data_IF_194877534662
#
_entry.id   IF_194877534662
#
_cell.length_a   1.000
_cell.length_b   1.000
_cell.length_c   1.000
_cell.angle_alpha   90.00
_cell.angle_beta   90.00
_cell.angle_gamma   90.00
#
_symmetry.space_group_name_H-M   'P 1'
#
loop_
_entity.id
_entity.type
_entity.pdbx_description
1 polymer ?
#
# COMPACT_ATOMS: atom_id res chain seq x y z
N UNK A 1 0.98 2.87 -14.68
CA UNK A 1 0.76 4.29 -14.66
C UNK A 1 -0.75 3.49 -15.91
N UNK A 2 -1.80 4.07 -15.63
CA UNK A 2 -3.00 3.87 -16.63
C UNK A 2 -3.11 5.15 -16.87
N UNK A 3 -2.95 5.73 -18.24
CA UNK A 3 -2.87 6.61 -19.11
C UNK A 3 -4.09 6.71 -20.47
N UNK A 4 -4.93 7.66 -21.17
CA UNK A 4 -5.89 7.09 -21.80
C UNK A 4 -5.70 8.15 -22.93
N UNK A 5 -5.24 7.44 -24.22
CA UNK A 5 -4.49 8.65 -25.37
C UNK A 5 -5.73 8.33 -25.86
N UNK A 6 -5.62 9.51 -26.94
CA UNK A 6 -6.55 9.10 -28.33
C UNK A 6 -5.43 8.50 -28.99
N UNK A 7 -6.05 7.85 -29.98
CA UNK A 7 -5.37 6.63 -30.90
C UNK A 7 -4.73 7.12 -31.66
N UNK A 8 -4.83 8.19 -32.36
CA UNK A 8 -4.09 8.73 -33.11
C UNK A 8 -3.12 9.60 -32.56
N UNK A 9 -2.50 9.43 -31.18
CA UNK A 9 -1.81 9.49 -29.92
C UNK A 9 -1.18 8.85 -29.49
N UNK A 10 -1.41 6.95 -29.57
CA UNK A 10 -0.91 6.18 -28.98
C UNK A 10 0.46 6.16 -29.37
N UNK A 11 0.46 6.07 -30.43
CA UNK A 11 1.97 6.05 -31.26
C UNK A 11 3.29 6.99 -30.74
N UNK A 12 2.89 8.22 -29.98
CA UNK A 12 3.34 9.41 -29.18
C UNK A 12 3.70 9.24 -28.04
N UNK A 13 2.78 8.32 -26.94
CA UNK A 13 2.60 8.48 -25.93
C UNK A 13 3.99 7.58 -25.18
N UNK A 14 4.93 8.59 -24.61
CA UNK A 14 5.74 7.73 -23.88
C UNK A 14 5.18 7.20 -22.72
N UNK A 15 5.93 5.72 -22.23
CA UNK A 15 5.61 4.89 -21.22
C UNK A 15 5.73 5.66 -20.34
N UNK A 16 5.19 4.96 -18.78
CA UNK A 16 5.28 5.79 -17.42
C UNK A 16 6.62 5.82 -17.21
N UNK A 17 7.88 6.66 -17.07
CA UNK A 17 9.32 6.43 -16.34
C UNK A 17 9.57 6.80 -14.72
N UNK A 18 8.08 6.39 -14.16
CA UNK A 18 7.93 6.60 -12.32
C UNK A 18 8.35 4.93 -12.55
N UNK A 19 9.92 4.71 -11.83
CA UNK A 19 10.47 3.84 -11.45
C UNK A 19 9.87 3.25 -9.80
N UNK A 20 8.98 2.08 -9.65
CA UNK A 20 9.26 1.78 -8.14
C UNK A 20 9.89 1.73 -7.18
N UNK A 21 11.39 1.00 -8.13
CA UNK A 21 11.93 0.61 -6.74
C UNK A 21 13.47 0.75 -7.81
N UNK A 22 15.07 0.97 -7.25
CA UNK A 22 16.25 0.91 -7.95
C UNK A 22 16.40 -0.02 -9.21
N UNK A 23 17.04 0.71 -10.10
CA UNK A 23 17.14 -0.13 -11.00
C UNK A 23 19.10 -0.47 -11.37
N UNK A 24 19.52 0.31 -10.44
CA UNK A 24 21.19 0.28 -10.52
C UNK A 24 21.58 0.49 -8.94
N UNK A 25 22.81 0.25 -8.69
CA UNK A 25 23.29 0.07 -7.12
C UNK A 25 23.55 1.64 -6.70
N UNK A 26 23.86 2.83 -7.72
CA UNK A 26 23.87 3.93 -7.31
C UNK A 26 22.35 4.67 -6.79
N UNK A 27 21.21 3.98 -7.26
CA UNK A 27 20.22 4.29 -6.99
C UNK A 27 19.59 4.17 -5.84
N UNK A 28 20.30 2.97 -4.90
CA UNK A 28 20.16 2.27 -4.08
C UNK A 28 20.09 3.50 -2.65
N UNK A 29 19.53 3.48 -2.04
CA UNK A 29 19.87 4.60 -0.60
C UNK A 29 19.64 6.04 -1.36
N UNK A 30 19.75 6.26 -2.61
CA UNK A 30 19.83 8.02 -2.58
C UNK A 30 17.91 8.30 -3.46
N UNK A 31 17.15 9.03 -2.68
CA UNK A 31 16.26 9.14 -3.47
C UNK A 31 15.88 10.81 -4.07
N UNK A 32 15.80 10.44 -5.43
CA UNK A 32 15.35 11.80 -6.14
C UNK A 32 14.34 12.36 -6.43
N UNK A 33 13.96 13.19 -7.22
CA UNK A 33 12.28 13.60 -7.28
C UNK A 33 12.51 13.15 -8.29
N UNK A 34 10.92 12.80 -8.97
CA UNK A 34 10.59 12.54 -9.88
C UNK A 34 9.50 13.47 -10.46
N UNK A 35 9.51 14.41 -10.96
CA UNK A 35 8.89 15.53 -11.63
C UNK A 35 7.90 14.84 -12.47
N UNK A 36 6.57 15.17 -13.02
CA UNK A 36 6.18 15.04 -13.69
C UNK A 36 4.64 16.24 -14.13
N UNK A 37 4.53 16.57 -15.29
CA UNK A 37 4.11 17.45 -15.56
C UNK A 37 2.61 18.01 -14.96
N UNK A 38 1.65 18.97 -15.13
CA UNK A 38 0.25 19.08 -14.30
C UNK A 38 -0.04 18.18 -12.96
N UNK A 39 -1.45 18.20 -12.81
CA UNK A 39 -1.92 17.45 -11.82
C UNK A 39 -1.52 18.10 -10.53
N UNK A 40 -1.37 19.21 -10.18
CA UNK A 40 -1.14 20.63 -9.39
C UNK A 40 -2.16 20.57 -9.02
N UNK A 41 -2.82 19.75 -7.88
CA UNK A 41 -4.47 19.78 -7.24
C UNK A 41 -4.60 21.16 -6.15
N UNK A 42 -3.38 21.57 -5.86
CA UNK A 42 -3.30 22.82 -4.79
C UNK A 42 -3.41 23.98 -5.79
N UNK A 43 -2.94 24.17 -6.68
CA UNK A 43 -2.81 25.85 -7.28
C UNK A 43 -1.98 26.68 -6.41
N UNK A 44 -1.26 25.94 -5.88
CA UNK A 44 0.23 27.48 -5.52
C UNK A 44 1.82 26.19 -5.69
N UNK A 45 2.27 27.12 -5.83
CA UNK A 45 4.06 26.69 -5.98
C UNK A 45 4.52 25.74 -4.57
N UNK A 46 4.69 25.17 -4.21
CA UNK A 46 5.91 25.46 -2.95
C UNK A 46 6.55 26.00 -2.30
N UNK A 47 7.68 26.46 -3.81
CA UNK A 47 8.71 26.81 -3.69
C UNK A 47 8.54 28.53 -3.68
N UNK A 48 7.70 29.34 -4.55
CA UNK A 48 7.58 30.76 -4.45
C UNK A 48 6.27 30.91 -3.65
N UNK A 49 5.41 29.81 -3.41
CA UNK A 49 4.03 30.44 -2.86
C UNK A 49 3.16 31.26 -3.99
N UNK A 50 3.60 31.24 -4.69
CA UNK A 50 2.60 32.06 -6.10
C UNK A 50 1.88 30.98 -6.88
N UNK A 51 0.61 31.18 -7.20
CA UNK A 51 -0.13 30.44 -7.44
C UNK A 51 0.28 29.93 -8.74
N UNK A 52 -0.16 28.83 -9.13
CA UNK A 52 -0.26 27.87 -10.53
C UNK A 52 -1.10 28.17 -11.13
N UNK A 53 -0.77 28.81 -12.31
CA UNK A 53 -1.98 28.86 -13.19
C UNK A 53 -2.68 27.67 -14.21
N UNK A 54 -2.89 26.99 -13.40
CA UNK A 54 -3.79 25.89 -13.81
C UNK A 54 -5.17 25.97 -14.75
N UNK A 55 -3.86 26.36 -16.03
CA UNK A 55 -5.38 26.68 -17.39
C UNK A 55 -5.21 24.80 -18.17
N UNK A 56 -6.38 24.16 -18.12
CA UNK A 56 -6.63 22.71 -18.58
C UNK A 56 -5.29 22.04 -17.84
N UNK A 57 -4.94 22.10 -16.77
CA UNK A 57 -4.48 20.60 -16.07
C UNK A 57 -2.86 20.40 -16.58
N UNK A 58 -2.35 20.41 -17.72
CA UNK A 58 -0.97 20.31 -17.86
C UNK A 58 -0.05 21.51 -17.59
N UNK A 59 0.11 22.76 -16.79
CA UNK A 59 1.01 23.65 -16.45
C UNK A 59 1.43 23.44 -14.74
N UNK A 60 2.82 23.76 -14.33
CA UNK A 60 3.17 23.38 -13.19
C UNK A 60 4.07 21.33 -13.03
N UNK A 61 4.62 21.30 -12.23
CA UNK A 61 5.49 20.08 -12.20
C UNK A 61 5.04 19.76 -10.56
N UNK A 62 4.67 18.40 -10.42
CA UNK A 62 4.73 17.90 -9.27
C UNK A 62 5.58 16.55 -9.04
N UNK A 63 5.52 16.05 -7.77
CA UNK A 63 7.17 15.37 -7.49
C UNK A 63 6.05 14.21 -7.25
N UNK A 64 6.57 13.07 -8.17
CA UNK A 64 5.49 11.81 -7.43
C UNK A 64 5.80 11.46 -6.11
N UNK A 65 6.82 11.53 -5.57
CA UNK A 65 7.28 11.29 -4.08
C UNK A 65 6.99 11.94 -2.62
N UNK A 66 7.80 13.05 -2.75
CA UNK A 66 7.07 14.30 -2.10
C UNK A 66 5.74 15.06 -2.16
N UNK A 67 5.27 14.87 -3.28
CA UNK A 67 4.09 15.65 -3.54
C UNK A 67 3.94 17.19 -3.41
N UNK A 68 5.30 17.59 -3.96
CA UNK A 68 5.67 19.16 -4.19
C UNK A 68 4.83 19.21 -5.16
N UNK A 69 4.41 20.68 -5.25
CA UNK A 69 4.21 21.49 -6.58
C UNK A 69 4.89 22.75 -6.39
N UNK A 70 5.11 22.67 -8.21
CA UNK A 70 6.07 23.66 -8.68
C UNK A 70 5.77 24.53 -9.88
N UNK A 71 6.05 25.65 -9.88
CA UNK A 71 6.36 26.10 -11.77
C UNK A 71 7.18 25.49 -12.11
N UNK A 72 7.41 25.01 -13.73
CA UNK A 72 8.38 24.63 -14.55
C UNK A 72 10.04 25.74 -14.03
N UNK A 73 9.22 27.13 -13.82
CA UNK A 73 10.54 27.76 -13.63
C UNK A 73 11.24 27.43 -12.01
N UNK A 74 10.60 27.11 -11.38
CA UNK A 74 11.26 27.05 -9.98
C UNK A 74 11.93 25.60 -10.01
N UNK A 75 12.12 24.96 -11.04
CA UNK A 75 12.49 23.32 -11.07
C UNK A 75 13.87 23.56 -11.07
N UNK A 76 14.70 24.50 -11.45
CA UNK A 76 16.09 25.04 -11.47
C UNK A 76 16.77 25.04 -9.99
N UNK A 77 15.86 25.97 -9.47
CA UNK A 77 16.01 26.51 -7.62
C UNK A 77 15.77 25.11 -6.71
N UNK A 78 15.62 24.15 -7.16
CA UNK A 78 14.88 22.58 -6.54
C UNK A 78 16.11 21.87 -6.85
N UNK A 79 16.54 21.11 -5.90
CA UNK A 79 17.49 20.14 -5.37
C UNK A 79 17.31 18.70 -6.17
N UNK A 80 18.39 18.04 -5.84
CA UNK A 80 17.45 16.63 -6.96
C UNK A 80 17.06 15.76 -5.77
N UNK A 81 17.50 16.02 -4.30
CA UNK A 81 17.22 15.13 -3.92
C UNK A 81 15.85 15.19 -3.05
N UNK A 82 15.36 14.11 -2.67
CA UNK A 82 13.83 14.00 -2.04
C UNK A 82 13.26 13.31 -1.15
N UNK A 83 13.23 14.02 0.10
CA UNK A 83 12.45 13.42 1.22
C UNK A 83 11.23 12.53 1.50
N UNK A 84 10.42 12.64 0.62
CA UNK A 84 9.32 12.09 0.00
C UNK A 84 8.26 13.06 0.48
N UNK A 85 8.83 14.18 1.66
CA UNK A 85 7.95 15.13 2.10
C UNK A 85 6.83 14.78 3.36
N UNK A 86 5.85 14.98 3.08
CA UNK A 86 5.20 14.93 4.21
C UNK A 86 4.70 13.33 4.35
N UNK A 87 4.23 12.47 3.49
CA UNK A 87 4.19 11.16 3.89
C UNK A 87 5.56 10.36 4.17
N UNK A 88 6.50 11.06 4.02
CA UNK A 88 7.56 9.90 4.26
C UNK A 88 7.71 8.72 5.04
N UNK A 89 7.14 8.76 6.59
CA UNK A 89 6.88 7.93 7.57
C UNK A 89 6.39 6.66 6.79
N UNK A 90 5.42 6.88 6.09
CA UNK A 90 4.76 5.52 5.25
C UNK A 90 5.68 5.46 4.23
N UNK A 91 5.94 6.01 3.19
CA UNK A 91 6.21 5.87 1.89
C UNK A 91 7.66 5.21 2.08
N UNK A 92 7.35 3.96 0.68
CA UNK A 92 8.42 3.04 0.68
C UNK A 92 9.06 3.78 -0.78
N UNK A 93 10.44 4.17 -0.36
CA UNK A 93 10.85 5.35 -1.97
C UNK A 93 11.08 4.04 -2.61
N UNK A 94 11.71 3.67 -4.13
CA UNK A 94 12.11 3.64 -4.77
C UNK A 94 13.44 3.12 -4.44
N UNK A 95 14.47 3.56 -4.33
CA UNK A 95 15.71 3.87 -3.66
C UNK A 95 15.49 2.97 -2.40
N UNK A 96 14.45 2.43 -1.53
CA UNK A 96 14.33 1.57 -0.93
C UNK A 96 14.36 0.29 -1.31
N UNK A 97 13.57 0.07 -2.44
CA UNK A 97 13.40 -1.32 -2.94
C UNK A 97 14.34 -1.77 -4.17
N UNK A 98 14.83 -2.39 -3.72
CA UNK A 98 16.17 -2.88 -5.44
C UNK A 98 16.19 -4.86 -5.22
N UNK A 99 16.64 -4.91 -6.88
CA UNK A 99 16.81 -6.73 -6.90
C UNK A 99 17.50 -7.04 -6.30
N UNK A 100 17.69 -8.53 -5.26
CA UNK A 100 18.51 -9.00 -4.61
C UNK A 100 20.14 -9.15 -4.96
N UNK A 101 20.02 -9.42 -6.56
CA UNK A 101 21.36 -9.73 -7.21
C UNK A 101 22.12 -8.08 -7.54
N UNK A 102 21.31 -6.84 -7.24
CA UNK A 102 21.95 -5.84 -6.88
C UNK A 102 22.68 -5.41 -5.77
N UNK A 103 22.05 -6.58 -4.88
CA UNK A 103 23.25 -6.39 -3.08
C UNK A 103 24.37 -6.68 -2.79
N UNK A 104 24.23 -8.52 -4.35
CA UNK A 104 25.59 -9.14 -4.22
C UNK A 104 26.72 -8.08 -4.39
N UNK A 105 27.15 -7.42 -3.72
CA UNK A 105 29.09 -7.19 -3.34
C UNK A 105 29.19 -8.84 -2.55
N UNK A 106 28.76 -8.94 -1.76
CA UNK A 106 28.87 -10.09 -0.68
C UNK A 106 28.46 -11.79 -1.60
N UNK A 107 28.59 -13.17 -1.60
CA UNK A 107 28.72 -13.94 -1.89
C UNK A 107 27.42 -14.88 -1.98
N UNK A 108 26.73 -15.11 -2.88
CA UNK A 108 25.87 -16.27 -2.75
C UNK A 108 25.72 -16.75 -4.29
N UNK A 109 26.46 -17.71 -4.85
CA UNK A 109 26.33 -18.65 -6.01
C UNK A 109 25.12 -19.73 -5.57
N UNK A 110 24.03 -19.44 -5.90
CA UNK A 110 23.12 -20.70 -6.21
C UNK A 110 22.31 -20.90 -7.78
N UNK A 111 23.30 -21.61 -8.55
CA UNK A 111 21.87 -22.25 -9.94
C UNK A 111 21.05 -22.73 -9.43
N UNK A 112 19.99 -22.16 -10.23
CA UNK A 112 19.18 -23.31 -10.86
C UNK A 112 17.81 -22.65 -12.04
N UNK A 113 18.08 -23.42 -13.09
CA UNK A 113 17.41 -23.32 -14.40
C UNK A 113 15.82 -23.51 -14.18
N UNK A 114 14.51 -22.90 -14.59
CA UNK A 114 13.52 -23.46 -14.69
C UNK A 114 12.78 -22.37 -15.23
N UNK A 115 11.98 -22.99 -16.79
CA UNK A 115 11.22 -22.45 -17.33
C UNK A 115 9.52 -21.80 -16.52
N UNK A 116 9.47 -20.55 -16.58
CA UNK A 116 8.25 -19.94 -16.02
C UNK A 116 7.32 -19.76 -17.07
N UNK A 117 6.42 -19.79 -16.46
CA UNK A 117 4.96 -19.45 -17.29
C UNK A 117 4.15 -17.88 -16.98
N UNK A 118 3.84 -17.30 -17.53
CA UNK A 118 3.25 -15.93 -17.61
C UNK A 118 2.92 -15.19 -15.56
N UNK A 119 1.86 -16.48 -15.45
CA UNK A 119 1.33 -15.78 -13.76
C UNK A 119 2.21 -16.03 -12.75
N UNK A 120 3.64 -17.12 -13.11
CA UNK A 120 4.90 -17.37 -12.36
C UNK A 120 5.63 -16.17 -12.23
N UNK A 121 5.76 -15.11 -13.52
CA UNK A 121 6.35 -13.91 -13.95
C UNK A 121 6.07 -12.85 -12.72
N UNK A 122 5.24 -12.50 -12.04
CA UNK A 122 4.59 -11.64 -11.14
C UNK A 122 4.63 -11.98 -10.37
N UNK A 123 4.85 -13.29 -8.93
CA UNK A 123 5.23 -13.93 -7.88
C UNK A 123 6.78 -13.61 -8.00
N UNK A 124 7.29 -13.96 -9.19
CA UNK A 124 9.18 -14.07 -9.02
C UNK A 124 9.36 -12.73 -8.85
N UNK A 125 8.89 -11.74 -9.35
CA UNK A 125 9.46 -10.48 -9.34
C UNK A 125 8.97 -9.63 -8.16
N UNK A 126 8.62 -10.36 -7.00
CA UNK A 126 8.17 -9.95 -5.29
C UNK A 126 9.57 -10.90 -4.71
N UNK A 127 9.53 -11.91 -5.37
CA UNK A 127 10.64 -12.69 -4.54
C UNK A 127 12.30 -11.76 -4.70
N UNK A 128 12.05 -11.68 -6.16
CA UNK A 128 13.52 -10.82 -6.82
C UNK A 128 13.83 -9.81 -6.10
N UNK A 129 12.91 -8.80 -4.96
CA UNK A 129 12.93 -7.88 -4.36
C UNK A 129 13.42 -7.54 -3.19
N UNK A 130 14.42 -7.08 -2.72
CA UNK A 130 14.43 -6.46 -1.42
C UNK A 130 14.08 -4.92 -0.97
N UNK A 131 13.86 -4.96 0.38
CA UNK A 131 13.29 -3.52 0.94
C UNK A 131 14.55 -3.02 1.65
N UNK A 132 14.99 -2.69 1.76
CA UNK A 132 15.68 -1.57 2.97
C UNK A 132 14.81 -0.43 3.16
N UNK A 133 14.61 -0.53 4.50
CA UNK A 133 13.26 0.95 5.20
C UNK A 133 14.64 1.94 5.28
N UNK A 134 13.96 3.27 5.21
CA UNK A 134 14.85 4.36 5.27
C UNK A 134 14.30 4.74 6.93
N UNK A 135 15.36 4.51 7.67
CA UNK A 135 15.46 5.14 9.10
C UNK A 135 14.79 5.79 10.02
N UNK A 136 14.16 5.54 10.89
CA UNK A 136 12.87 6.44 11.74
C UNK A 136 11.93 6.76 10.96
N UNK A 137 11.77 5.47 9.87
CA UNK A 137 9.88 5.18 9.13
C UNK A 137 9.66 4.41 9.41
N UNK A 138 8.32 4.01 9.19
CA UNK A 138 7.24 2.80 9.45
C UNK A 138 6.54 2.94 8.15
N UNK A 139 6.87 1.95 7.07
CA UNK A 139 6.93 1.68 5.90
C UNK A 139 5.11 0.77 6.16
N UNK A 140 4.68 1.47 5.41
CA UNK A 140 2.96 0.85 5.45
C UNK A 140 2.51 -0.09 4.56
N UNK A 141 2.01 -1.46 4.44
CA UNK A 141 1.41 -2.08 4.09
C UNK A 141 -0.04 -2.10 3.54
N UNK A 142 -0.39 -1.72 2.51
CA UNK A 142 -2.12 -1.29 2.22
C UNK A 142 -2.64 -2.54 1.82
N UNK A 143 -3.67 -3.08 1.97
CA UNK A 143 -4.40 -4.10 1.29
C UNK A 143 -6.03 -2.76 1.59
N UNK A 144 -6.39 -3.39 0.16
CA UNK A 144 -7.63 -2.70 -0.24
C UNK A 144 -8.70 -3.70 -0.62
N UNK A 145 -10.04 -3.52 0.37
CA UNK A 145 -11.25 -4.42 -0.80
C UNK A 145 -12.20 -3.59 -1.83
N UNK A 146 -11.27 -3.69 -3.39
CA UNK A 146 -12.59 -3.08 -3.82
C UNK A 146 -13.69 -2.90 -3.68
N UNK A 147 -14.07 -3.72 -3.99
CA UNK A 147 -15.86 -3.86 -3.63
C UNK A 147 -16.22 -3.72 -2.70
N UNK A 148 -15.38 -2.88 -1.63
CA UNK A 148 -16.07 -2.02 -0.53
C UNK A 148 -16.51 -0.76 -0.41
N UNK A 149 -17.48 -0.30 0.32
CA UNK A 149 -17.75 1.34 0.73
C UNK A 149 -18.89 1.58 -0.91
N UNK A 150 -19.49 0.79 -1.55
CA UNK A 150 -20.42 0.93 -2.87
C UNK A 150 -19.79 1.43 -4.12
N UNK A 151 -18.46 0.73 -3.86
CA UNK A 151 -17.08 0.77 -4.93
C UNK A 151 -16.57 2.02 -4.64
N UNK A 152 -16.36 2.75 -3.85
CA UNK A 152 -15.60 3.69 -3.16
C UNK A 152 -14.21 2.69 -2.85
N UNK A 153 -14.09 1.23 -2.80
CA UNK A 153 -12.73 0.65 -2.73
C UNK A 153 -11.48 1.26 -3.88
N UNK A 154 -12.42 0.81 -4.99
CA UNK A 154 -11.86 0.97 -5.90
C UNK A 154 -10.83 2.59 -6.11
N UNK A 155 -11.68 3.55 -5.90
CA UNK A 155 -10.63 5.06 -5.44
C UNK A 155 -10.12 5.04 -4.86
N UNK A 156 -10.13 4.26 -3.03
CA UNK A 156 -9.14 4.10 -2.38
C UNK A 156 -7.97 3.87 -3.12
N UNK A 157 -8.35 2.52 -3.55
CA UNK A 157 -6.35 1.48 -4.15
C UNK A 157 -6.01 2.57 -4.94
N UNK A 158 -6.89 3.55 -6.07
CA UNK A 158 -6.14 4.30 -7.18
C UNK A 158 -5.69 5.31 -5.99
N UNK A 159 -6.14 6.37 -5.19
CA UNK A 159 -5.52 7.72 -4.55
C UNK A 159 -4.49 6.70 -3.35
N UNK A 160 -4.31 5.83 -2.90
CA UNK A 160 -3.35 5.71 -1.98
C UNK A 160 -2.09 4.46 -3.09
N UNK A 161 -2.04 4.04 -4.54
CA UNK A 161 -1.23 4.11 -5.16
C UNK A 161 -0.86 5.21 -6.05
N UNK A 162 -1.76 6.23 -5.29
CA UNK A 162 -0.95 7.78 -5.84
C UNK A 162 -0.27 8.45 -4.91
N UNK A 163 -0.17 7.66 -3.88
CA UNK A 163 0.21 8.94 -2.43
C UNK A 163 1.22 8.36 -2.37
N UNK A 164 1.58 6.87 -1.95
CA UNK A 164 2.55 5.94 -1.66
C UNK A 164 3.17 5.14 -2.74
N UNK A 165 4.53 4.03 -2.66
CA UNK A 165 4.85 3.49 -3.79
C UNK A 165 4.00 2.28 -4.25
N UNK A 166 3.54 2.20 -5.38
CA UNK A 166 2.38 1.25 -5.82
C UNK A 166 2.70 -0.43 -5.75
N UNK A 167 3.74 -0.33 -5.04
CA UNK A 167 4.33 -2.02 -4.35
C UNK A 167 3.91 -1.70 -3.02
N UNK A 168 3.44 -1.03 -2.75
CA UNK A 168 2.90 -0.96 -1.22
C UNK A 168 1.25 -1.15 -1.03
N UNK A 169 0.48 -1.06 -2.23
CA UNK A 169 -0.52 -1.25 -1.93
C UNK A 169 -1.27 -2.20 -2.78
N UNK A 170 -2.02 -3.73 -2.31
CA UNK A 170 -2.11 -4.40 -2.75
C UNK A 170 -3.86 -4.60 -2.82
N UNK A 171 -4.51 -5.06 -4.13
CA UNK A 171 -6.32 -5.65 -4.18
C UNK A 171 -6.22 -7.11 -4.01
N UNK A 172 -7.11 -7.04 -2.44
CA UNK A 172 -7.26 -8.03 -1.99
C UNK A 172 -8.10 -9.06 -2.62
N UNK A 173 -9.03 -8.58 -4.00
CA UNK A 173 -9.45 -9.45 -4.40
C UNK A 173 -9.00 -9.97 -6.07
N UNK A 174 -7.62 -9.28 -6.35
CA UNK A 174 -7.02 -10.03 -7.47
C UNK A 174 -6.01 -10.42 -6.80
N UNK A 175 -5.10 -9.70 -6.18
CA UNK A 175 -3.68 -10.47 -5.55
C UNK A 175 -3.91 -11.75 -4.20
N UNK A 176 -5.14 -11.25 -3.58
CA UNK A 176 -5.43 -11.83 -2.45
C UNK A 176 -4.06 -11.11 -1.07
N UNK A 177 -3.92 -11.49 0.14
CA UNK A 177 -2.92 -10.71 1.17
C UNK A 177 -1.57 -11.40 1.12
N UNK A 178 -1.64 -12.62 0.67
CA UNK A 178 -0.04 -13.59 0.62
C UNK A 178 1.20 -13.00 0.13
N UNK A 179 0.64 -12.08 -0.95
CA UNK A 179 1.71 -11.68 -1.99
C UNK A 179 2.45 -10.32 -0.86
N UNK A 180 1.55 -9.44 -0.21
CA UNK A 180 2.04 -8.42 0.25
C UNK A 180 2.41 -8.77 1.92
N UNK A 181 2.17 -9.98 2.37
CA UNK A 181 2.55 -10.14 3.03
C UNK A 181 4.10 -10.89 3.32
N UNK A 182 3.92 -11.69 2.33
CA UNK A 182 5.68 -12.26 2.29
C UNK A 182 6.67 -11.36 1.11
N UNK A 183 6.16 -10.59 0.79
CA UNK A 183 6.90 -9.20 0.44
C UNK A 183 7.93 -8.14 1.55
N UNK A 184 6.64 -7.76 2.19
CA UNK A 184 6.85 -7.33 3.87
C UNK A 184 7.75 -8.07 4.69
N UNK A 185 7.63 -9.29 4.92
CA UNK A 185 7.87 -10.01 6.03
C UNK A 185 9.31 -10.09 7.04
N UNK A 186 10.45 -9.45 6.19
CA UNK A 186 11.56 -8.82 6.63
C UNK A 186 11.73 -7.53 6.73
N UNK A 187 10.64 -6.60 6.82
CA UNK A 187 10.39 -5.29 7.02
C UNK A 187 10.29 -4.77 8.23
N UNK A 188 10.93 -4.30 9.27
CA UNK A 188 10.97 -3.96 10.82
C UNK A 188 10.48 -2.53 10.23
N UNK A 189 9.59 -2.73 11.66
CA UNK A 189 8.90 -1.39 11.60
C UNK A 189 7.43 -0.83 10.88
N UNK A 190 6.69 -2.12 9.92
CA UNK A 190 6.22 -1.88 9.16
C UNK A 190 5.14 -1.98 9.31
N UNK A 191 3.59 -1.18 9.24
CA UNK A 191 2.44 -1.33 9.61
C UNK A 191 1.43 -1.42 8.40
N UNK A 192 0.55 -2.13 9.00
CA UNK A 192 -0.72 -2.67 7.84
C UNK A 192 -1.98 -1.72 8.21
N UNK A 193 -2.51 -1.54 6.97
CA UNK A 193 -3.65 -0.56 6.81
C UNK A 193 -4.96 -1.49 5.99
N UNK A 194 -5.58 -1.95 6.99
CA UNK A 194 -6.55 -2.70 5.87
C UNK A 194 -8.04 -1.75 5.65
N UNK A 195 -8.30 -2.01 4.39
CA UNK A 195 -9.54 -1.21 3.67
C UNK A 195 -10.29 -1.96 3.56
N UNK A 196 -11.66 -1.52 4.04
CA UNK A 196 -12.28 -2.65 4.11
C UNK A 196 -13.47 -3.03 5.17
N UNK A 197 -14.60 -3.78 5.84
CA UNK A 197 -15.31 -4.18 6.47
C UNK A 197 -14.87 -5.43 7.67
N UNK A 198 -15.41 -5.64 8.53
CA UNK A 198 -14.99 -6.94 9.46
C UNK A 198 -14.33 -7.65 8.62
N UNK A 199 -15.26 -8.05 8.28
CA UNK A 199 -14.84 -9.44 6.96
C UNK A 199 -13.23 -9.73 6.18
N UNK A 200 -13.36 -8.35 5.66
CA UNK A 200 -11.87 -7.96 5.13
C UNK A 200 -10.59 -7.97 6.12
N UNK A 201 -10.90 -7.50 7.30
CA UNK A 201 -10.06 -7.63 8.23
C UNK A 201 -9.76 -8.36 9.26
N UNK A 202 -10.84 -9.59 9.12
CA UNK A 202 -10.80 -10.57 9.58
C UNK A 202 -9.72 -11.65 8.99
N UNK A 203 -10.07 -11.56 7.35
CA UNK A 203 -8.94 -12.12 6.53
C UNK A 203 -7.50 -12.11 6.56
N UNK A 204 -7.39 -10.96 6.87
CA UNK A 204 -6.00 -10.34 6.90
C UNK A 204 -5.53 -11.07 8.63
N UNK A 205 -5.83 -10.68 9.08
CA UNK A 205 -5.61 -11.06 10.58
C UNK A 205 -5.44 -12.75 10.51
N UNK A 206 -5.93 -13.64 9.91
CA UNK A 206 -5.71 -15.11 9.46
C UNK A 206 -4.92 -15.32 8.73
N UNK A 207 -4.54 -14.53 7.31
CA UNK A 207 -3.75 -14.51 6.82
C UNK A 207 -1.80 -14.16 7.58
N UNK A 208 -2.41 -13.29 8.45
CA UNK A 208 -1.02 -12.92 9.42
C UNK A 208 -0.54 -14.24 10.10
N UNK A 209 -1.72 -14.76 10.54
CA UNK A 209 -1.33 -15.50 11.70
C UNK A 209 -1.16 -17.24 10.92
N UNK A 210 -1.35 -17.68 9.40
CA UNK A 210 -0.77 -18.22 8.16
C UNK A 210 0.46 -18.19 8.21
N UNK A 211 1.01 -16.88 8.17
CA UNK A 211 2.15 -16.18 7.18
C UNK A 211 3.63 -16.67 8.04
N UNK A 212 3.28 -16.68 9.32
CA UNK A 212 4.29 -17.21 10.62
C UNK A 212 5.59 -15.85 10.39
N UNK A 213 4.90 -15.00 10.16
CA UNK A 213 5.99 -13.69 10.49
C UNK A 213 6.53 -13.46 11.71
N UNK A 214 7.87 -13.23 11.70
CA UNK A 214 8.85 -13.43 12.65
C UNK A 214 8.60 -12.31 13.67
N UNK A 215 7.82 -11.00 13.15
CA UNK A 215 7.42 -9.74 14.26
C UNK A 215 5.47 -9.88 13.57
N UNK A 216 4.85 -9.92 14.18
CA UNK A 216 3.53 -9.63 13.44
C UNK A 216 3.34 -7.96 13.98
N UNK A 217 3.05 -7.30 12.72
CA UNK A 217 3.36 -6.07 12.44
C UNK A 217 1.20 -5.48 13.14
N UNK A 218 1.49 -4.24 13.81
CA UNK A 218 0.11 -3.83 14.10
C UNK A 218 -0.80 -3.16 12.93
N UNK A 219 -1.94 -3.03 12.94
CA UNK A 219 -2.71 -3.27 11.44
C UNK A 219 -4.14 -2.01 12.49
N UNK A 220 -4.16 -1.35 11.89
CA UNK A 220 -5.29 0.15 11.57
C UNK A 220 -6.10 -0.53 9.67
N UNK A 221 -7.06 0.33 10.14
CA UNK A 221 -8.50 -0.36 9.36
C UNK A 221 -9.25 1.49 8.91
N UNK A 222 -9.21 1.18 7.33
CA UNK A 222 -9.79 2.11 7.32
C UNK A 222 -11.10 1.74 6.71
N UNK A 223 -12.49 2.21 7.36
CA UNK A 223 -13.87 1.36 7.72
C UNK A 223 -14.44 1.69 5.93
N UNK A 224 -14.17 0.69 5.46
CA UNK A 224 -15.09 0.82 4.23
C UNK A 224 -16.14 -0.05 3.85
N UNK A 225 -17.42 0.19 3.47
CA UNK A 225 -18.61 -0.33 3.41
C UNK A 225 -19.15 -0.57 4.48
N UNK A 226 -20.44 -2.25 4.81
CA UNK A 226 -20.94 -2.41 6.07
C UNK A 226 -20.29 -3.30 6.77
N UNK A 227 -20.49 -3.04 8.27
CA UNK A 227 -19.73 -4.28 8.99
C UNK A 227 -18.89 -3.61 9.22
N UNK A 228 -18.64 -2.21 10.16
CA UNK A 228 -17.45 -1.96 10.53
C UNK A 228 -16.78 -1.72 12.01
N UNK A 229 -18.07 -2.85 12.87
CA UNK A 229 -17.68 -2.48 14.46
C UNK A 229 -16.64 -2.77 15.01
N UNK A 230 -15.56 -3.28 14.01
CA UNK A 230 -13.90 -3.38 14.83
C UNK A 230 -13.63 -2.23 15.08
N UNK A 231 -13.92 -1.55 13.75
CA UNK A 231 -12.98 -0.28 13.26
C UNK A 231 -13.64 0.80 14.45
N UNK A 232 -15.38 0.83 14.90
CA UNK A 232 -15.64 1.64 15.84
C UNK A 232 -15.29 1.08 17.01
N UNK A 233 -15.18 -0.10 17.87
CA UNK A 233 -14.18 -0.23 18.78
C UNK A 233 -12.78 0.13 19.38
N UNK A 234 -11.86 0.15 18.05
CA UNK A 234 -10.42 0.75 18.00
C UNK A 234 -10.29 1.95 17.68
N UNK A 235 -11.50 2.78 17.09
CA UNK A 235 -11.63 4.45 17.69
C UNK A 235 -10.97 4.75 15.86
N UNK A 236 -10.88 3.88 14.86
CA UNK A 236 -11.14 4.36 13.28
C UNK A 236 -11.98 5.54 12.73
N UNK A 237 -13.24 5.14 13.09
CA UNK A 237 -14.52 5.52 13.04
C UNK A 237 -15.62 4.77 12.04
N UNK A 238 -16.77 5.16 12.27
CA UNK A 238 -18.24 4.35 11.77
C UNK A 238 -17.85 3.67 10.44
N UNK A 239 -17.01 4.39 9.39
CA UNK A 239 -17.56 4.39 7.85
C UNK A 239 -16.60 5.64 6.96
N UNK A 240 -16.20 5.47 5.85
CA UNK A 240 -15.19 5.72 5.21
C UNK A 240 -16.07 7.21 4.10
N UNK A 241 -16.08 8.27 4.40
CA UNK A 241 -17.32 9.12 3.42
C UNK A 241 -16.36 10.01 2.67
N UNK A 242 -15.46 9.63 2.15
CA UNK A 242 -14.36 10.39 1.03
C UNK A 242 -13.31 11.36 1.58
N UNK A 243 -13.62 11.48 2.67
CA UNK A 243 -12.29 12.19 3.97
C UNK A 243 -10.74 11.89 3.02
N UNK A 244 -10.12 13.45 2.97
CA UNK A 244 -8.14 13.29 2.43
C UNK A 244 -7.84 11.94 2.98
N UNK A 245 -7.45 10.79 2.37
CA UNK A 245 -6.56 9.73 2.26
C UNK A 245 -5.17 10.46 2.98
N UNK A 246 -4.54 11.43 2.62
CA UNK A 246 -3.03 11.83 2.92
C UNK A 246 -3.30 12.23 4.48
N UNK A 247 -4.56 12.87 5.12
CA UNK A 247 -4.63 13.62 6.39
C UNK A 247 -4.94 12.28 7.26
N UNK A 248 -5.53 10.84 6.34
CA UNK A 248 -5.91 9.72 7.47
C UNK A 248 -4.13 8.70 7.41
N UNK A 249 -3.64 8.76 6.59
CA UNK A 249 -1.76 8.64 6.88
C UNK A 249 -1.43 9.61 8.29
N UNK A 250 -1.66 10.61 7.91
CA UNK A 250 -0.93 11.49 9.08
C UNK A 250 -1.11 11.30 10.30
N UNK A 251 -2.72 10.62 10.53
CA UNK A 251 -3.53 10.60 11.67
C UNK A 251 -3.04 9.19 12.10
N UNK A 252 -2.88 8.32 11.11
CA UNK A 252 -1.90 6.79 11.52
C UNK A 252 -0.33 6.95 12.00
N UNK A 253 0.22 8.08 11.15
CA UNK A 253 1.81 8.16 11.85
C UNK A 253 1.47 8.75 13.50
N UNK A 254 0.72 9.26 13.43
CA UNK A 254 0.67 9.91 15.16
C UNK A 254 -0.40 8.51 16.08
N UNK A 255 -0.92 7.92 15.25
CA UNK A 255 -1.61 6.63 16.27
C UNK A 255 -0.71 5.75 16.97
N UNK A 256 -1.76 5.20 17.87
CA UNK A 256 -1.16 4.74 19.02
C UNK A 256 -1.10 3.01 19.09
N UNK A 257 -0.06 2.09 19.30
CA UNK A 257 -0.52 0.87 19.12
C UNK A 257 -1.35 0.61 20.30
N UNK A 258 -2.48 -0.80 20.15
CA UNK A 258 -3.26 -1.41 21.36
C UNK A 258 -3.35 -2.94 20.97
N UNK A 259 -3.28 -3.67 21.94
CA UNK A 259 -3.60 -5.10 22.37
C UNK A 259 -4.80 -5.23 22.04
N UNK A 260 -5.03 -6.25 21.09
CA UNK A 260 -6.58 -6.62 20.91
C UNK A 260 -6.65 -8.28 21.29
N UNK A 261 -7.81 -8.20 22.07
CA UNK A 261 -7.96 -10.12 22.32
C UNK A 261 -8.42 -10.60 21.28
N UNK A 262 -8.25 -11.90 20.68
CA UNK A 262 -8.77 -12.74 19.70
C UNK A 262 -8.98 -14.31 20.25
N UNK A 263 -10.75 -14.37 20.35
CA UNK A 263 -10.90 -15.29 20.60
C UNK A 263 -10.90 -16.78 19.96
N UNK A 264 -10.60 -18.03 20.22
CA UNK A 264 -10.55 -19.41 19.75
C UNK A 264 -11.61 -20.17 20.57
N UNK A 265 -12.71 -20.38 18.91
CA UNK A 265 -13.71 -20.95 19.64
C UNK A 265 -13.82 -22.67 19.25
N UNK A 266 -14.32 -23.50 19.73
CA UNK A 266 -14.47 -25.08 19.49
C UNK A 266 -15.76 -25.27 19.56
N UNK A 267 -16.24 -25.47 18.46
CA UNK A 267 -17.79 -26.23 18.72
C UNK A 267 -17.69 -27.48 18.57
N UNK A 268 -18.45 -28.70 20.04
CA UNK A 268 -18.44 -29.52 19.93
C UNK A 268 -19.78 -29.95 19.15
N UNK A 269 -20.18 -30.74 18.00
CA UNK A 269 -21.70 -31.52 18.20
C UNK A 269 -21.82 -32.31 19.00
N UNK A 270 -23.18 -32.52 19.65
CA UNK A 270 -23.91 -33.37 20.13
C UNK A 270 -23.46 -34.72 19.03
N UNK A 271 -23.83 -35.75 19.62
CA UNK A 271 -23.97 -36.69 18.25
C UNK A 271 -25.37 -37.30 17.83
N UNK A 272 -25.96 -35.91 17.17
CA UNK A 272 -26.98 -36.88 16.54
C UNK A 272 -26.63 -37.11 14.78
N UNK A 273 -27.02 -37.96 14.51
CA UNK A 273 -26.83 -38.48 13.05
C UNK A 273 -27.16 -37.47 11.64
N UNK A 274 -27.54 -36.28 12.29
CA UNK A 274 -27.77 -35.04 10.82
C UNK A 274 -26.66 -34.06 11.07
N UNK A 275 -25.96 -34.30 9.47
CA UNK A 275 -25.20 -33.75 8.85
C UNK A 275 -25.38 -32.16 8.99
N UNK A 276 -24.25 -32.23 10.10
CA UNK A 276 -24.01 -30.40 10.41
C UNK A 276 -23.43 -29.49 9.31
N UNK A 277 -23.51 -28.25 9.02
CA UNK A 277 -22.86 -27.61 8.24
C UNK A 277 -21.16 -27.61 9.07
N UNK A 278 -20.37 -27.38 8.50
CA UNK A 278 -19.16 -27.25 8.90
C UNK A 278 -19.00 -25.57 9.91
N UNK A 279 -18.10 -25.81 11.09
CA UNK A 279 -18.20 -24.29 11.57
C UNK A 279 -17.29 -23.77 10.41
N UNK A 280 -17.82 -21.86 10.39
CA UNK A 280 -17.11 -21.62 9.13
C UNK A 280 -15.79 -20.53 9.51
N UNK A 281 -15.43 -20.44 11.08
CA UNK A 281 -14.33 -19.69 11.96
C UNK A 281 -14.19 -20.55 13.33
N UNK A 282 -12.74 -20.16 12.93
CA UNK A 282 -12.31 -20.97 14.50
C UNK A 282 -11.78 -19.85 15.36
N UNK A 283 -11.76 -18.35 15.27
CA UNK A 283 -11.09 -17.52 15.35
C UNK A 283 -11.89 -15.97 15.30
N UNK A 284 -12.10 -15.64 16.53
CA UNK A 284 -13.17 -14.90 16.39
C UNK A 284 -12.96 -13.22 16.96
N UNK A 285 -12.91 -12.00 15.87
CA UNK A 285 -12.15 -10.73 16.19
C UNK A 285 -12.84 -9.86 16.99
N UNK A 286 -14.08 -9.95 16.57
CA UNK A 286 -15.42 -8.50 16.83
C UNK A 286 -16.30 -9.04 18.14
N UNK A 287 -17.25 -9.95 17.48
CA UNK A 287 -18.63 -10.92 18.52
C UNK A 287 -18.70 -12.22 17.95
N UNK A 288 -19.33 -12.59 18.43
CA UNK A 288 -20.20 -13.98 18.15
C UNK A 288 -21.67 -14.02 18.39
N UNK A 289 -22.54 -14.84 17.40
CA UNK A 289 -24.19 -14.27 18.03
C UNK A 289 -24.76 -15.64 17.67
N UNK A 290 -25.70 -16.07 18.43
CA UNK A 290 -26.44 -16.84 18.49
C UNK A 290 -27.97 -16.36 18.05
N UNK A 291 -28.29 -16.96 16.96
CA UNK A 291 -29.92 -16.78 16.56
C UNK A 291 -30.61 -17.57 17.24
N UNK A 292 -31.90 -17.28 17.62
CA UNK A 292 -33.29 -17.59 18.01
C UNK A 292 -33.97 -18.06 16.80
#
# INVERSE_FOLDING_TARGET
CKYVVHDQCAMKALPCEVSTYAKSRKDIGVQSHVWVRGGCESGRCDRCQKKIRIYHSLVGLHCVWCHLEIHDDCLQAMGHECDCGLLRDHILPPSSIYPSVLASGQERKTSKTSQKTMDDLHLSTFEALRIDPVSNTHPLLVFVNPKSGGKQGERVLWKFQYLLNPRQVFNLLKDGPEPGLRFFRDVPGCRILVCGGDGTVGWILETIDKANMPVVPPVAVLPLGTGNDLARCLRWGGGYEGQNLGKILKDLEMSKVVHMDRWSVEVIPQQTEEKSDPVPFQIINNYFSIGV
#
